data_IF_385431231008
#
_entry.id   IF_385431231008
#
_cell.length_a   1.000
_cell.length_b   1.000
_cell.length_c   1.000
_cell.angle_alpha   90.00
_cell.angle_beta   90.00
_cell.angle_gamma   90.00
#
_symmetry.space_group_name_H-M   'P 1'
#
loop_
_entity.id
_entity.type
_entity.pdbx_description
1 polymer ?
#
# COMPACT_ATOMS: atom_id res chain seq x y z
N UNK A 1 -26.75 10.16 -1.03
CA UNK A 1 -26.55 10.71 -2.37
C UNK A 1 -25.01 10.15 -2.53
N UNK A 2 -24.84 9.44 -3.47
CA UNK A 2 -23.23 8.85 -3.67
C UNK A 2 -22.29 9.93 -5.08
N UNK A 3 -21.58 10.62 -4.62
CA UNK A 3 -20.80 11.61 -5.78
C UNK A 3 -19.83 10.70 -6.49
N UNK A 4 -20.07 10.26 -7.51
CA UNK A 4 -19.38 9.81 -8.29
C UNK A 4 -18.42 11.03 -8.89
N UNK A 5 -17.31 10.88 -8.62
CA UNK A 5 -16.10 11.36 -9.17
C UNK A 5 -16.20 11.55 -10.90
N UNK A 6 -16.10 12.71 -11.30
CA UNK A 6 -16.10 12.41 -12.97
C UNK A 6 -14.99 11.77 -13.83
N UNK A 7 -14.99 10.83 -14.61
CA UNK A 7 -13.98 10.64 -15.57
C UNK A 7 -13.20 11.24 -16.05
N UNK A 8 -13.01 12.95 -15.66
CA UNK A 8 -12.61 13.41 -16.57
C UNK A 8 -11.25 14.22 -16.36
N UNK A 9 -10.85 14.04 -14.70
CA UNK A 9 -9.42 14.49 -14.34
C UNK A 9 -8.28 13.34 -15.30
N UNK A 10 -8.65 12.81 -15.65
CA UNK A 10 -7.50 11.66 -16.40
C UNK A 10 -6.90 11.67 -18.12
N UNK A 11 -7.31 12.85 -18.20
CA UNK A 11 -6.87 13.83 -19.52
C UNK A 11 -5.81 14.64 -19.75
N UNK A 12 -5.16 15.01 -18.76
CA UNK A 12 -3.85 16.27 -19.01
C UNK A 12 -2.53 15.77 -18.66
N UNK A 13 -2.03 14.69 -19.11
CA UNK A 13 -0.85 14.08 -18.75
C UNK A 13 -0.32 14.21 -19.98
N UNK A 14 0.82 14.87 -20.48
CA UNK A 14 1.31 15.61 -21.38
C UNK A 14 2.05 14.58 -21.99
N UNK A 15 2.40 13.60 -22.52
CA UNK A 15 3.02 12.19 -23.07
C UNK A 15 4.70 13.01 -23.79
N UNK A 16 5.29 13.23 -22.79
CA UNK A 16 7.37 13.24 -23.31
C UNK A 16 7.60 11.97 -24.00
N UNK A 17 7.39 11.99 -25.00
CA UNK A 17 8.28 10.33 -25.91
C UNK A 17 9.52 11.00 -25.20
N UNK A 18 10.29 9.57 -24.83
CA UNK A 18 11.89 9.40 -24.42
C UNK A 18 12.12 8.13 -25.55
N UNK A 19 13.36 8.66 -26.20
CA UNK A 19 13.32 7.62 -27.07
C UNK A 19 14.03 6.41 -26.64
N UNK A 20 13.32 5.30 -27.21
CA UNK A 20 14.03 3.56 -26.07
C UNK A 20 15.53 3.65 -26.42
N UNK A 21 15.38 3.21 -24.95
CA UNK A 21 17.39 2.56 -24.54
C UNK A 21 18.01 3.04 -23.77
N UNK A 22 17.57 3.95 -23.14
CA UNK A 22 18.04 4.68 -21.78
C UNK A 22 17.53 4.97 -20.21
N UNK A 23 18.15 4.28 -19.46
CA UNK A 23 17.59 4.50 -18.41
C UNK A 23 17.27 6.05 -18.02
N UNK A 24 16.30 6.52 -17.37
CA UNK A 24 16.26 8.05 -17.23
C UNK A 24 17.35 8.58 -16.45
N UNK A 25 17.80 9.61 -16.43
CA UNK A 25 19.32 9.79 -15.64
C UNK A 25 18.91 10.31 -14.02
N UNK A 26 19.09 9.85 -13.04
CA UNK A 26 18.64 9.85 -11.79
C UNK A 26 18.84 11.72 -11.81
N UNK A 27 17.43 11.90 -11.75
CA UNK A 27 16.85 13.85 -11.63
C UNK A 27 17.27 14.02 -10.14
N UNK A 28 18.11 15.32 -10.19
CA UNK A 28 19.17 15.84 -9.50
C UNK A 28 18.61 15.35 -7.72
N UNK A 29 19.57 14.77 -6.71
CA UNK A 29 19.64 14.80 -5.69
C UNK A 29 18.71 14.88 -4.79
N UNK A 30 17.37 14.74 -5.40
CA UNK A 30 15.88 14.98 -4.66
C UNK A 30 15.64 13.42 -4.04
N UNK A 31 15.88 13.06 -2.50
CA UNK A 31 15.59 12.03 -2.05
C UNK A 31 14.32 11.57 -2.05
N UNK A 32 13.76 10.40 -2.97
CA UNK A 32 12.25 9.93 -2.83
C UNK A 32 12.13 9.68 -1.36
N UNK A 33 11.08 10.59 -0.88
CA UNK A 33 10.35 9.95 0.37
C UNK A 33 10.00 8.45 0.40
N UNK A 34 10.14 8.28 1.47
CA UNK A 34 10.19 6.65 1.83
C UNK A 34 8.91 6.35 2.40
N UNK A 35 8.44 7.81 3.16
CA UNK A 35 7.14 7.60 3.63
C UNK A 35 6.12 8.96 2.99
N UNK A 36 4.60 8.13 2.67
CA UNK A 36 3.69 9.14 1.31
C UNK A 36 2.54 9.39 2.79
N UNK A 37 1.64 10.02 2.24
CA UNK A 37 0.58 10.25 2.09
C UNK A 37 0.19 11.35 3.49
N UNK A 38 -0.44 11.20 4.39
CA UNK A 38 -1.01 11.86 5.25
C UNK A 38 -0.34 12.53 6.28
N UNK A 39 1.23 13.01 6.39
CA UNK A 39 2.04 13.07 7.43
C UNK A 39 2.46 14.52 7.80
N UNK A 40 1.15 14.73 7.94
CA UNK A 40 0.91 16.44 8.61
C UNK A 40 1.12 16.12 9.63
N UNK A 41 1.51 17.06 10.70
CA UNK A 41 1.85 16.86 12.42
C UNK A 41 2.09 16.37 12.98
N UNK A 42 2.65 15.07 12.63
CA UNK A 42 3.60 13.85 12.90
C UNK A 42 4.72 14.29 13.55
N UNK A 43 5.26 13.57 14.60
CA UNK A 43 6.11 14.34 15.66
C UNK A 43 7.37 13.75 14.88
N UNK A 44 8.56 13.95 14.80
CA UNK A 44 9.78 13.71 14.58
C UNK A 44 10.24 12.05 14.71
N UNK A 45 9.59 11.62 16.05
CA UNK A 45 9.53 10.18 16.76
C UNK A 45 8.39 9.56 15.69
N UNK A 46 7.63 9.95 15.33
CA UNK A 46 6.57 9.45 14.52
C UNK A 46 7.49 8.98 13.67
N UNK A 47 7.80 10.14 12.43
CA UNK A 47 8.50 10.01 11.09
C UNK A 47 9.73 8.69 11.48
N UNK A 48 10.29 9.12 12.50
CA UNK A 48 11.62 8.25 12.61
C UNK A 48 10.98 6.53 12.63
N UNK A 49 9.97 6.12 13.13
CA UNK A 49 9.49 5.01 13.06
C UNK A 49 8.80 4.93 11.81
N UNK A 50 8.42 5.34 11.26
CA UNK A 50 7.49 5.08 9.51
C UNK A 50 8.54 4.65 9.19
N UNK A 51 10.12 5.47 8.98
CA UNK A 51 11.54 5.05 8.23
C UNK A 51 11.50 3.96 8.46
N UNK A 52 11.83 3.44 9.62
CA UNK A 52 12.72 2.34 10.32
C UNK A 52 11.26 0.66 9.59
N UNK A 53 9.98 1.53 9.59
CA UNK A 53 9.49 0.07 9.13
C UNK A 53 9.27 0.29 7.64
N UNK A 54 9.98 1.20 6.74
CA UNK A 54 10.51 1.07 4.93
C UNK A 54 11.60 0.41 5.14
N UNK A 55 13.11 0.69 5.91
CA UNK A 55 14.03 -0.14 5.96
C UNK A 55 13.80 -2.08 6.17
N UNK A 56 12.84 -2.28 6.88
CA UNK A 56 12.31 -3.32 6.76
C UNK A 56 12.57 -4.68 5.91
N UNK A 57 12.94 -5.50 5.84
CA UNK A 57 12.87 -6.51 4.65
C UNK A 57 12.23 -7.75 5.57
N UNK A 58 10.73 -8.22 4.75
CA UNK A 58 9.91 -8.97 5.19
C UNK A 58 10.25 -10.72 4.24
N UNK A 59 10.53 -11.59 5.25
CA UNK A 59 10.57 -12.67 4.27
C UNK A 59 9.34 -13.30 3.33
N UNK A 60 10.17 -13.34 2.08
CA UNK A 60 9.22 -13.79 1.04
C UNK A 60 8.17 -14.74 1.26
N UNK A 61 8.27 -15.77 2.42
CA UNK A 61 7.87 -16.85 2.37
C UNK A 61 6.84 -16.00 3.64
N UNK A 62 7.08 -15.22 3.88
CA UNK A 62 5.42 -14.87 5.27
C UNK A 62 4.91 -13.60 4.78
N UNK A 63 3.69 -13.70 5.08
CA UNK A 63 2.72 -12.12 4.78
C UNK A 63 2.89 -11.43 5.43
N UNK A 64 3.00 -11.44 6.87
CA UNK A 64 3.58 -10.62 7.80
C UNK A 64 4.02 -11.12 8.74
N UNK A 65 5.44 -10.40 9.53
CA UNK A 65 5.50 -11.11 11.04
C UNK A 65 4.36 -10.75 11.96
N UNK A 66 5.11 -11.44 13.00
CA UNK A 66 4.25 -10.64 14.61
C UNK A 66 5.04 -9.29 14.93
N UNK A 67 5.86 -8.86 14.54
CA UNK A 67 6.98 -7.76 15.08
C UNK A 67 6.73 -6.99 13.53
N UNK A 68 6.29 -6.90 12.71
CA UNK A 68 5.89 -6.23 11.93
C UNK A 68 4.43 -5.54 11.96
N UNK A 69 3.95 -6.81 12.50
CA UNK A 69 2.49 -6.72 12.70
C UNK A 69 2.22 -5.38 13.90
N UNK A 70 2.48 -5.95 15.45
CA UNK A 70 2.89 -5.04 16.22
C UNK A 70 3.49 -3.83 15.97
N UNK A 71 4.35 -3.62 15.38
CA UNK A 71 5.62 -2.27 14.43
C UNK A 71 4.32 -1.02 13.78
N UNK A 72 3.32 -1.72 13.19
CA UNK A 72 2.71 -1.36 12.21
C UNK A 72 1.15 -0.74 13.28
N UNK A 73 0.56 -1.85 13.84
CA UNK A 73 -0.52 -1.14 15.24
C UNK A 73 -0.26 -0.34 15.86
N UNK A 74 1.02 -0.53 16.50
CA UNK A 74 1.47 0.63 17.49
C UNK A 74 1.78 1.93 17.28
N UNK A 75 2.04 2.40 16.04
CA UNK A 75 2.40 3.15 15.32
C UNK A 75 0.85 4.00 14.96
N UNK A 76 0.62 3.11 14.42
CA UNK A 76 -0.90 3.75 13.79
C UNK A 76 -2.35 3.62 14.98
N UNK A 77 -2.06 3.56 15.62
CA UNK A 77 -2.83 3.66 16.93
C UNK A 77 -2.47 5.05 17.49
N UNK A 78 -1.31 4.95 17.74
CA UNK A 78 -0.34 6.04 18.17
C UNK A 78 -0.78 7.69 17.21
N UNK A 79 -0.35 7.40 16.02
CA UNK A 79 -1.03 9.04 15.15
C UNK A 79 -2.59 8.76 14.67
N UNK A 80 -3.24 7.85 15.81
CA UNK A 80 -4.82 7.62 14.68
C UNK A 80 -5.12 7.47 13.62
N UNK A 81 -4.26 7.34 13.00
CA UNK A 81 -4.17 6.94 11.52
C UNK A 81 -3.72 5.43 10.64
N UNK A 82 -4.60 5.71 9.61
CA UNK A 82 -4.43 3.68 9.17
C UNK A 82 -2.87 4.11 8.72
N UNK A 83 -1.96 2.99 8.36
CA UNK A 83 -0.38 2.73 8.10
C UNK A 83 -0.84 1.45 7.22
N UNK A 84 -0.02 1.91 5.70
CA UNK A 84 0.24 1.06 4.97
C UNK A 84 1.21 0.62 4.64
N UNK A 85 2.23 -0.28 3.76
CA UNK A 85 3.11 -0.55 3.38
C UNK A 85 3.11 -1.22 2.36
N UNK A 86 3.72 -0.87 1.57
CA UNK A 86 3.70 -1.65 -0.12
C UNK A 86 5.06 -2.46 -0.30
N UNK A 87 4.97 -3.73 -0.22
CA UNK A 87 6.21 -4.91 -0.51
C UNK A 87 6.19 -5.62 -1.65
N UNK A 88 7.57 -5.74 -2.09
CA UNK A 88 7.69 -5.97 -2.90
C UNK A 88 7.66 -8.33 -2.72
N UNK A 89 7.75 -8.50 -4.22
CA UNK A 89 8.33 -10.23 -4.11
C UNK A 89 9.71 -10.55 -3.41
N UNK A 90 10.50 -9.66 -3.55
CA UNK A 90 11.52 -9.64 -2.57
C UNK A 90 11.22 -9.76 -1.65
N UNK A 91 10.22 -9.03 -0.47
CA UNK A 91 10.36 -8.75 0.88
C UNK A 91 10.60 -7.01 0.72
N UNK A 92 10.66 -6.80 0.12
CA UNK A 92 11.57 -4.98 0.53
C UNK A 92 10.30 -4.40 0.26
N UNK A 93 10.29 -3.42 1.49
CA UNK A 93 9.48 -2.66 1.61
C UNK A 93 9.37 -1.31 0.59
N UNK A 94 8.61 -1.15 -0.39
CA UNK A 94 8.96 0.12 -1.82
C UNK A 94 8.34 1.28 -1.25
N UNK A 95 7.38 1.57 -0.07
CA UNK A 95 6.74 2.59 0.37
C UNK A 95 5.91 2.38 1.56
N UNK A 96 6.31 3.59 2.86
CA UNK A 96 4.98 3.87 3.51
C UNK A 96 4.23 4.62 3.47
N UNK A 97 2.77 4.07 3.17
CA UNK A 97 1.15 5.21 3.37
C UNK A 97 1.23 5.29 4.73
N UNK A 98 0.97 6.96 4.88
CA UNK A 98 0.12 7.04 6.20
C UNK A 98 -1.66 7.83 5.41
N UNK A 99 -2.35 7.30 5.99
CA UNK A 99 -3.79 7.63 5.66
C UNK A 99 -4.65 8.29 6.35
N UNK A 100 -5.68 8.11 6.56
CA UNK A 100 -6.68 8.71 7.23
C UNK A 100 -7.12 7.96 8.57
N UNK A 101 -8.02 8.17 9.48
CA UNK A 101 -8.69 7.53 10.10
C UNK A 101 -9.82 6.31 9.54
N UNK A 102 -9.53 6.45 8.40
CA UNK A 102 -10.34 5.47 7.47
C UNK A 102 -10.34 4.90 6.28
N UNK A 103 -9.12 5.71 5.70
CA UNK A 103 -8.25 4.86 4.30
C UNK A 103 -6.94 5.01 4.05
N UNK A 104 -6.52 4.18 3.44
CA UNK A 104 -5.19 4.71 2.87
C UNK A 104 -5.16 4.90 1.44
N UNK A 105 -4.27 6.15 0.77
CA UNK A 105 -4.80 6.54 -0.74
C UNK A 105 -3.00 6.07 -1.17
N UNK A 106 -3.71 5.21 -2.25
CA UNK A 106 -2.58 4.10 -2.66
C UNK A 106 -2.29 4.61 -4.45
N UNK A 107 -2.99 4.94 -5.16
CA UNK A 107 -3.39 5.55 -6.17
C UNK A 107 -2.27 6.22 -6.78
N UNK A 108 -1.80 7.49 -5.78
CA UNK A 108 -0.76 8.86 -6.51
C UNK A 108 0.48 8.05 -5.90
N UNK A 109 0.89 7.09 -5.63
CA UNK A 109 2.46 6.20 -5.58
C UNK A 109 2.74 5.49 -6.88
N UNK A 110 1.98 5.47 -7.81
CA UNK A 110 1.94 4.46 -8.82
C UNK A 110 2.95 5.40 -9.67
N UNK A 111 3.12 6.72 -9.76
CA UNK A 111 3.87 7.98 -10.72
C UNK A 111 5.46 8.18 -9.88
N UNK A 112 5.84 7.57 -8.82
CA UNK A 112 6.55 8.50 -7.83
C UNK A 112 7.70 6.98 -7.22
N UNK A 113 6.87 5.46 -7.31
CA UNK A 113 7.92 4.58 -6.80
C UNK A 113 8.05 3.51 -7.48
N UNK A 114 7.31 3.41 -8.77
CA UNK A 114 7.00 2.35 -9.36
C UNK A 114 7.20 2.40 -11.18
N UNK A 115 7.07 3.34 -11.07
CA UNK A 115 7.06 4.11 -12.29
C UNK A 115 5.60 3.28 -13.13
N UNK A 116 5.83 3.57 -14.42
CA UNK A 116 4.52 3.13 -15.49
C UNK A 116 4.00 1.93 -15.39
N UNK A 117 4.01 1.17 -14.38
CA UNK A 117 4.27 -0.20 -14.25
C UNK A 117 2.77 -0.31 -13.45
N UNK A 118 1.75 -0.96 -13.78
CA UNK A 118 0.97 -0.93 -12.31
C UNK A 118 1.42 -2.04 -10.92
N UNK A 119 0.94 -2.37 -10.29
CA UNK A 119 1.46 -2.50 -8.93
C UNK A 119 1.50 -3.86 -8.64
N UNK A 120 2.03 -4.48 -9.96
CA UNK A 120 2.36 -5.75 -10.31
C UNK A 120 3.37 -6.65 -9.17
N UNK A 121 3.16 -7.16 -8.42
CA UNK A 121 4.05 -7.99 -7.72
C UNK A 121 4.65 -7.42 -6.27
N UNK A 122 4.04 -6.29 -6.12
CA UNK A 122 3.17 -5.46 -4.80
C UNK A 122 2.35 -5.96 -3.82
N UNK A 123 2.29 -6.58 -2.74
CA UNK A 123 1.80 -6.73 -1.60
C UNK A 123 1.09 -5.34 -0.84
N UNK A 124 -0.09 -5.34 -0.31
CA UNK A 124 -0.36 -4.13 0.42
C UNK A 124 -0.65 -4.55 1.62
N UNK A 125 -0.25 -4.45 3.02
CA UNK A 125 -0.36 -4.71 4.14
C UNK A 125 -1.14 -3.13 4.91
N UNK A 126 -1.75 -3.04 5.46
CA UNK A 126 -2.84 -1.90 5.98
C UNK A 126 -3.29 -2.23 6.98
N UNK A 127 -3.29 -1.25 7.94
CA UNK A 127 -3.74 -1.55 9.55
C UNK A 127 -5.21 -0.59 9.43
N UNK A 128 -6.70 -1.53 9.76
CA UNK A 128 -7.44 -0.82 10.20
C UNK A 128 -7.40 -0.43 11.82
N UNK A 129 -8.11 0.87 11.76
CA UNK A 129 -8.10 1.82 13.48
C UNK A 129 -9.43 0.57 14.83
N UNK A 130 -10.02 0.02 13.57
CA UNK A 130 -11.17 -0.91 14.42
C UNK A 130 -10.34 -2.77 13.47
N UNK A 131 -10.53 -3.49 14.63
CA UNK A 131 -10.51 -4.88 13.99
C UNK A 131 -12.12 -5.21 13.23
N UNK A 132 -11.65 -4.60 11.89
CA UNK A 132 -12.95 -4.62 10.68
C UNK A 132 -11.99 -5.17 9.85
N UNK A 133 -12.79 -5.93 8.51
CA UNK A 133 -12.52 -6.87 7.12
C UNK A 133 -12.23 -5.80 6.55
N UNK A 134 -11.55 -6.19 5.10
CA UNK A 134 -11.32 -4.63 4.19
C UNK A 134 -12.60 -4.52 3.76
N UNK A 135 -12.53 -3.35 3.12
CA UNK A 135 -13.65 -2.97 2.80
C UNK A 135 -13.90 -2.88 1.40
N UNK A 136 -14.85 -2.45 0.54
CA UNK A 136 -15.22 -2.52 -0.78
C UNK A 136 -14.14 -1.40 -1.35
N UNK A 137 -13.47 -0.30 -1.19
CA UNK A 137 -12.37 0.06 -1.63
C UNK A 137 -10.80 -0.27 -1.73
N UNK A 138 -10.52 -1.10 -0.51
CA UNK A 138 -9.18 -2.05 -0.36
C UNK A 138 -9.61 -3.16 -1.71
N UNK A 139 -10.74 -3.75 -1.66
CA UNK A 139 -10.95 -4.48 -2.88
C UNK A 139 -11.14 -4.49 -4.07
N UNK A 140 -11.54 -2.31 -4.65
CA UNK A 140 -11.52 -2.19 -6.06
C UNK A 140 -9.90 -1.55 -5.95
N UNK A 141 -9.06 -1.24 -4.67
CA UNK A 141 -7.74 -1.28 -5.58
C UNK A 141 -6.45 -1.95 -5.34
N UNK A 142 -7.26 -3.27 -4.93
CA UNK A 142 -6.47 -4.53 -5.08
C UNK A 142 -6.36 -4.87 -6.49
N UNK A 143 -7.94 -4.91 -7.27
CA UNK A 143 -8.19 -5.00 -8.65
C UNK A 143 -7.57 -3.83 -9.45
N UNK A 144 -7.79 -2.13 -9.54
CA UNK A 144 -7.78 -1.70 -10.03
C UNK A 144 -6.06 -1.42 -10.21
N UNK A 145 -5.29 -1.38 -9.19
CA UNK A 145 -3.85 -1.11 -9.28
C UNK A 145 -3.26 -2.56 -9.27
N UNK A 146 -3.88 -3.57 -9.39
CA UNK A 146 -3.15 -5.27 -9.58
C UNK A 146 -2.23 -5.53 -8.80
N UNK A 147 -2.71 -5.12 -7.50
CA UNK A 147 -1.43 -5.37 -6.53
C UNK A 147 -1.90 -7.28 -6.34
N UNK A 148 -0.39 -7.78 -6.33
CA UNK A 148 -0.78 -9.27 -5.98
C UNK A 148 -1.78 -9.67 -4.76
N UNK A 149 -1.44 -9.15 -3.75
CA UNK A 149 -2.59 -9.05 -2.25
C UNK A 149 -2.85 -7.69 -1.57
N UNK A 150 -3.34 -7.96 -0.84
CA UNK A 150 -3.98 -7.00 0.07
C UNK A 150 -5.13 -7.40 1.55
N UNK A 151 -3.70 -6.81 2.67
CA UNK A 151 -3.89 -7.58 3.80
C UNK A 151 -4.30 -6.41 4.75
N UNK A 152 -5.59 -6.23 5.23
CA UNK A 152 -5.69 -5.54 6.61
C UNK A 152 -5.59 -6.04 7.79
N UNK A 153 -4.70 -5.38 8.94
CA UNK A 153 -4.72 -5.41 9.68
C UNK A 153 -5.69 -4.68 11.35
N UNK A 154 -6.28 -5.61 11.90
CA UNK A 154 -6.99 -4.87 12.97
C UNK A 154 -5.77 -4.68 14.10
N UNK A 155 -6.50 -3.48 14.50
CA UNK A 155 -5.67 -2.39 15.32
C UNK A 155 -6.67 -2.47 17.00
N UNK A 156 -5.90 -3.16 18.10
CA UNK A 156 -7.08 -3.37 19.21
C UNK A 156 -7.09 -2.28 19.97
N UNK A 157 -7.78 -2.11 20.86
CA UNK A 157 -8.11 -0.85 21.64
C UNK A 157 -6.38 -0.65 22.51
N UNK A 158 -5.95 -1.72 22.98
CA UNK A 158 -4.44 -1.79 23.80
C UNK A 158 -3.19 -1.73 22.43
N UNK A 159 -3.85 -1.51 21.41
CA UNK A 159 -2.48 -1.25 20.37
C UNK A 159 -2.18 -2.73 19.71
N UNK A 160 -2.58 -3.18 20.48
CA UNK A 160 -1.72 -4.86 19.59
C UNK A 160 -2.25 -4.97 18.18
N UNK A 161 -2.01 -6.18 17.45
CA UNK A 161 -2.68 -6.82 16.46
C UNK A 161 -3.97 -7.53 17.03
N UNK A 162 -4.77 -7.23 15.98
CA UNK A 162 -6.03 -7.86 16.08
C UNK A 162 -5.98 -9.16 15.19
N UNK A 163 -7.35 -9.25 14.33
CA UNK A 163 -7.27 -10.27 12.58
C UNK A 163 -6.92 -9.58 11.90
N UNK A 164 -6.60 -10.69 11.41
CA UNK A 164 -5.16 -10.20 9.45
C UNK A 164 -6.70 -10.59 8.91
N UNK A 165 -7.21 -9.92 7.92
CA UNK A 165 -7.95 -10.08 6.68
C UNK A 165 -7.46 -9.77 5.20
N UNK A 166 -7.30 -11.22 4.67
CA UNK A 166 -6.69 -11.10 3.09
C UNK A 166 -7.49 -11.10 2.25
N UNK A 167 -7.07 -10.76 0.50
CA UNK A 167 -7.27 -10.50 -0.50
C UNK A 167 -6.89 -11.37 -1.25
N UNK A 168 -6.45 -11.96 -2.23
CA UNK A 168 -5.91 -11.45 -3.48
C UNK A 168 -6.53 -11.60 -4.71
N UNK A 169 -5.66 -11.77 -5.88
CA UNK A 169 -6.54 -11.56 -7.97
C UNK A 169 -6.40 -12.92 -7.74
N UNK A 170 -7.66 -14.24 -7.97
CA UNK A 170 -7.16 -15.03 -8.36
C UNK A 170 -7.19 -14.81 -10.12
N UNK A 171 -5.92 -15.71 -11.18
CA UNK A 171 -6.07 -15.13 -12.66
C UNK A 171 -7.42 -16.11 -12.71
N UNK A 172 -7.51 -15.86 -14.17
CA UNK A 172 -9.00 -16.90 -14.48
C UNK A 172 -8.03 -18.01 -15.01
N UNK A 173 -8.71 -18.96 -14.40
CA UNK A 173 -8.90 -20.57 -15.00
C UNK A 173 -8.64 -20.33 -16.27
N UNK A 174 -7.27 -20.59 -17.15
CA UNK A 174 -7.29 -21.00 -18.91
C UNK A 174 -7.95 -21.95 -18.60
N UNK A 175 -8.70 -23.25 -18.24
CA UNK A 175 -8.89 -24.32 -19.13
C UNK A 175 -10.81 -24.01 -18.70
N UNK A 176 -11.42 -22.73 -18.17
CA UNK A 176 -12.39 -22.78 -17.86
C UNK A 176 -13.49 -23.54 -17.31
N UNK A 177 -12.50 -24.23 -16.40
CA UNK A 177 -13.48 -25.40 -15.51
C UNK A 177 -13.78 -24.51 -14.29
N UNK A 178 -15.31 -24.16 -13.76
CA UNK A 178 -15.51 -24.08 -12.92
C UNK A 178 -15.64 -25.16 -11.55
N UNK A 179 -14.86 -25.65 -10.09
CA UNK A 179 -14.41 -26.32 -9.76
C UNK A 179 -15.65 -25.98 -9.13
N UNK A 180 -17.03 -26.84 -8.85
CA UNK A 180 -18.12 -26.71 -7.82
C UNK A 180 -17.39 -27.36 -6.91
N UNK A 181 -17.49 -26.89 -5.31
CA UNK A 181 -17.36 -27.62 -4.39
C UNK A 181 -18.87 -27.47 -3.46
#
# INVERSE_FOLDING_TARGET
>A
MKRLIPCELLRRGRALLYPSGRDPPPIGGREIPSVFGNTTGLKSSQTARLERLYRRKVPPSELVTPELARALTEISREITRQVGLLIDRGGTVRAVVVGTDREIVIADLDQFVLGRKKLRGIRCLHTHLKDEALTSDDLTDLALLRLDLMAAIGVLPDGLPGRIFLAHVVPPNPEGRTTEA
#
